data_IF_961822653610
#
_entry.id   IF_961822653610
#
_cell.length_a   1.000
_cell.length_b   1.000
_cell.length_c   1.000
_cell.angle_alpha   90.00
_cell.angle_beta   90.00
_cell.angle_gamma   90.00
#
_symmetry.space_group_name_H-M   'P 1'
#
loop_
_entity.id
_entity.type
_entity.pdbx_description
1 polymer ?
#
# COMPACT_ATOMS: atom_id res chain seq x y z
N UNK A 1 57.66 22.22 -54.20
CA UNK A 1 56.05 21.10 -53.78
C UNK A 1 55.92 22.42 -53.65
N UNK A 2 54.84 23.36 -53.57
CA UNK A 2 53.65 23.31 -53.89
C UNK A 2 52.90 23.23 -52.22
N UNK A 3 52.38 24.01 -51.59
CA UNK A 3 50.65 24.23 -51.52
C UNK A 3 49.94 23.75 -50.40
N UNK A 4 49.09 23.48 -49.84
CA UNK A 4 47.94 24.19 -49.56
C UNK A 4 47.56 24.12 -48.05
N UNK A 5 47.75 25.11 -46.91
CA UNK A 5 46.48 25.99 -47.05
C UNK A 5 45.38 25.36 -46.30
N UNK A 6 44.10 26.26 -45.16
CA UNK A 6 43.12 26.18 -44.69
C UNK A 6 43.36 25.72 -42.31
N UNK A 7 43.50 27.05 -42.43
CA UNK A 7 42.49 27.97 -41.77
C UNK A 7 41.33 27.03 -40.99
N UNK A 8 41.27 27.30 -40.23
CA UNK A 8 40.83 29.02 -38.95
C UNK A 8 40.54 28.73 -37.82
N UNK A 9 40.37 29.65 -37.03
CA UNK A 9 39.70 29.72 -35.47
C UNK A 9 40.06 30.06 -34.04
N UNK A 10 40.59 31.58 -33.96
CA UNK A 10 40.79 32.19 -33.14
C UNK A 10 38.97 31.66 -32.12
N UNK A 11 39.27 32.02 -30.82
CA UNK A 11 38.57 32.79 -29.88
C UNK A 11 39.08 32.71 -28.49
N UNK A 12 39.74 33.60 -27.89
CA UNK A 12 39.83 33.92 -26.27
C UNK A 12 39.22 34.40 -26.02
N UNK A 13 38.51 34.39 -24.34
CA UNK A 13 37.72 34.99 -23.77
C UNK A 13 36.96 34.41 -22.82
N UNK A 14 37.74 34.78 -21.46
CA UNK A 14 36.77 35.14 -19.95
C UNK A 14 35.85 33.74 -19.35
N UNK A 15 36.54 33.51 -18.58
CA UNK A 15 36.43 33.66 -17.25
C UNK A 15 36.62 32.73 -15.97
N UNK A 16 37.22 33.38 -14.96
CA UNK A 16 37.79 32.83 -13.78
C UNK A 16 36.39 32.63 -12.96
N UNK A 17 35.92 31.60 -12.53
CA UNK A 17 34.79 31.36 -11.22
C UNK A 17 35.02 30.81 -10.39
N UNK A 18 35.33 31.57 -9.05
CA UNK A 18 35.22 31.38 -8.06
C UNK A 18 34.58 30.20 -7.38
N UNK A 19 34.83 28.63 -6.66
CA UNK A 19 34.07 28.00 -5.95
C UNK A 19 34.44 29.09 -4.79
N UNK A 20 33.29 29.93 -4.40
CA UNK A 20 32.81 30.24 -3.21
C UNK A 20 31.36 29.43 -2.37
N UNK A 21 31.89 28.97 -1.59
CA UNK A 21 30.25 28.60 -0.52
C UNK A 21 29.20 28.76 -0.49
N UNK A 22 28.29 28.48 -0.81
CA UNK A 22 26.66 28.74 -1.40
C UNK A 22 26.31 28.71 -0.02
N UNK A 23 26.38 30.17 0.69
CA UNK A 23 26.02 30.47 2.06
C UNK A 23 24.36 30.65 2.23
N UNK A 24 23.42 29.87 2.20
CA UNK A 24 21.59 29.75 2.11
C UNK A 24 21.44 30.59 3.47
N UNK A 25 21.25 32.22 3.46
CA UNK A 25 20.74 32.99 4.86
C UNK A 25 19.04 32.57 5.11
N UNK A 26 18.88 31.79 5.39
CA UNK A 26 17.31 31.97 6.25
C UNK A 26 17.13 33.08 6.89
N UNK A 27 16.18 34.28 6.09
CA UNK A 27 15.94 35.17 7.05
C UNK A 27 13.91 35.11 7.37
N UNK A 28 14.11 33.81 7.55
CA UNK A 28 12.66 33.68 8.76
C UNK A 28 12.43 34.04 9.95
N UNK A 29 12.34 35.69 10.13
CA UNK A 29 11.81 36.23 11.51
C UNK A 29 10.51 34.86 12.36
N UNK A 30 10.95 33.98 12.93
CA UNK A 30 10.31 33.54 13.95
C UNK A 30 9.63 34.25 14.84
N UNK A 31 8.47 34.66 15.21
CA UNK A 31 7.54 35.10 15.83
C UNK A 31 7.03 33.89 16.78
N UNK A 32 7.56 33.85 18.40
CA UNK A 32 6.73 32.53 19.40
C UNK A 32 5.12 33.36 19.74
N UNK A 33 4.20 32.53 19.40
CA UNK A 33 3.15 32.82 20.44
C UNK A 33 1.23 32.13 19.65
N UNK A 34 1.38 31.37 19.96
CA UNK A 34 0.76 30.74 21.53
C UNK A 34 -0.50 31.12 21.63
N UNK A 35 -1.31 31.26 20.92
CA UNK A 35 -2.69 31.00 21.14
C UNK A 35 -3.94 29.75 20.21
N UNK A 36 -4.35 28.97 21.19
CA UNK A 36 -5.78 28.46 21.83
C UNK A 36 -6.74 28.98 20.88
N UNK A 37 -6.92 27.63 20.03
CA UNK A 37 -8.42 27.60 19.52
C UNK A 37 -9.58 27.86 20.37
N UNK A 38 -10.65 28.78 20.13
CA UNK A 38 -11.93 28.44 20.69
C UNK A 38 -12.97 27.74 19.95
N UNK A 39 -13.18 26.85 20.96
CA UNK A 39 -14.65 25.92 20.82
C UNK A 39 -15.60 26.48 20.42
N UNK A 40 -16.48 25.27 19.72
CA UNK A 40 -18.11 25.64 19.30
C UNK A 40 -18.70 26.37 20.88
N UNK A 41 -19.56 26.98 20.06
CA UNK A 41 -20.63 27.73 20.86
C UNK A 41 -21.78 27.57 20.11
N UNK A 42 -22.99 26.86 20.26
CA UNK A 42 -24.46 26.97 19.86
C UNK A 42 -24.99 28.58 19.87
N UNK A 43 -25.75 28.44 18.78
CA UNK A 43 -27.46 28.96 19.21
C UNK A 43 -28.50 28.45 18.18
N UNK A 44 -29.39 27.34 18.64
CA UNK A 44 -30.74 27.47 18.42
C UNK A 44 -31.70 28.19 19.03
N UNK A 45 -32.64 28.93 18.34
CA UNK A 45 -33.73 30.10 19.01
C UNK A 45 -34.52 30.82 18.01
N UNK A 46 -35.62 29.86 18.36
CA UNK A 46 -36.93 30.43 17.10
C UNK A 46 -37.46 31.88 17.72
N UNK A 47 -37.94 32.69 16.87
CA UNK A 47 -38.36 33.96 17.22
C UNK A 47 -39.22 34.30 16.90
N UNK A 48 -40.61 34.18 16.24
CA UNK A 48 -41.15 34.70 15.61
C UNK A 48 -41.50 36.70 15.68
N UNK A 49 -41.07 37.30 15.02
CA UNK A 49 -41.59 39.01 14.54
C UNK A 49 -41.75 39.14 13.51
N UNK A 50 -43.34 39.51 13.07
CA UNK A 50 -43.68 40.05 11.87
C UNK A 50 -43.26 41.07 10.94
N UNK A 51 -43.54 41.55 10.17
CA UNK A 51 -42.87 42.28 8.93
C UNK A 51 -42.91 43.95 9.06
N UNK A 52 -42.14 44.62 8.86
CA UNK A 52 -41.84 45.71 8.67
C UNK A 52 -40.78 46.53 7.31
N UNK A 53 -40.68 47.32 6.81
CA UNK A 53 -41.29 47.50 5.34
C UNK A 53 -40.15 47.38 4.73
N UNK A 54 -40.10 47.05 3.59
CA UNK A 54 -39.74 46.99 2.05
C UNK A 54 -38.15 47.82 2.27
N UNK A 55 -37.16 47.05 2.15
CA UNK A 55 -35.82 47.62 1.46
C UNK A 55 -36.24 46.56 -0.19
N UNK A 56 -36.69 47.49 -1.06
CA UNK A 56 -37.44 47.47 -2.34
C UNK A 56 -36.05 46.89 -2.95
N UNK A 57 -36.34 46.21 -4.13
CA UNK A 57 -35.06 45.39 -4.48
C UNK A 57 -34.23 46.68 -5.30
N UNK A 58 -32.34 45.96 -4.43
CA UNK A 58 -31.53 47.04 -5.01
C UNK A 58 -31.23 46.51 -6.73
N UNK A 59 -32.15 47.12 -7.48
CA UNK A 59 -31.77 46.46 -8.98
C UNK A 59 -30.66 47.76 -9.58
N UNK A 60 -29.80 46.60 -9.87
CA UNK A 60 -28.69 46.92 -10.44
C UNK A 60 -27.49 47.18 -9.45
N UNK A 61 -27.41 45.27 -9.65
CA UNK A 61 -25.32 45.54 -8.88
C UNK A 61 -24.69 45.78 -10.44
N UNK A 62 -23.86 46.17 -10.13
CA UNK A 62 -22.63 47.09 -10.95
C UNK A 62 -22.67 46.13 -12.06
N UNK A 63 -22.61 45.90 -13.09
CA UNK A 63 -22.09 45.26 -14.32
C UNK A 63 -20.74 44.72 -13.48
N UNK A 64 -19.66 45.80 -13.72
CA UNK A 64 -18.60 45.37 -13.21
C UNK A 64 -18.64 44.67 -11.72
N UNK A 65 -19.44 44.89 -11.02
CA UNK A 65 -19.54 43.89 -9.68
C UNK A 65 -19.68 42.38 -10.12
N UNK A 66 -20.88 42.44 -10.69
CA UNK A 66 -21.06 40.82 -11.53
C UNK A 66 -19.86 40.46 -11.66
N UNK A 67 -18.94 40.93 -13.10
CA UNK A 67 -18.10 40.42 -14.05
C UNK A 67 -17.15 40.21 -12.90
N UNK A 68 -16.81 40.69 -11.68
CA UNK A 68 -16.12 40.26 -10.89
C UNK A 68 -15.95 39.65 -10.16
N UNK A 69 -17.24 39.44 -9.57
CA UNK A 69 -17.71 38.25 -9.09
C UNK A 69 -17.59 36.89 -9.62
N UNK A 70 -17.96 37.04 -10.83
CA UNK A 70 -17.78 35.83 -11.77
C UNK A 70 -16.29 35.29 -11.75
N UNK A 71 -15.15 35.96 -11.78
CA UNK A 71 -13.98 36.08 -12.39
C UNK A 71 -13.18 35.43 -10.76
N UNK A 72 -14.10 35.70 -10.08
CA UNK A 72 -13.44 35.40 -9.06
C UNK A 72 -13.71 34.28 -8.54
N UNK A 73 -15.36 33.84 -8.67
CA UNK A 73 -15.62 32.18 -8.34
C UNK A 73 -15.01 31.66 -9.47
N UNK A 74 -15.19 31.85 -10.97
CA UNK A 74 -14.35 31.23 -11.43
C UNK A 74 -12.77 30.88 -10.92
N UNK A 75 -11.98 31.41 -10.54
CA UNK A 75 -10.81 31.53 -10.65
C UNK A 75 -10.59 30.26 -8.77
N UNK A 76 -11.88 30.96 -7.93
CA UNK A 76 -11.92 29.96 -6.69
C UNK A 76 -12.12 28.32 -6.98
N UNK A 77 -12.92 28.43 -8.66
CA UNK A 77 -13.20 26.78 -8.60
C UNK A 77 -11.85 26.14 -8.97
N UNK A 78 -11.46 26.96 -10.00
CA UNK A 78 -9.84 26.22 -10.56
C UNK A 78 -8.85 26.49 -9.35
N UNK A 79 -8.72 27.36 -8.59
CA UNK A 79 -7.58 26.75 -7.26
C UNK A 79 -8.14 25.60 -6.36
N UNK A 80 -9.14 25.66 -6.35
CA UNK A 80 -10.15 24.16 -5.72
C UNK A 80 -9.68 23.14 -6.64
N UNK A 81 -9.80 23.28 -7.97
CA UNK A 81 -8.99 22.12 -8.83
C UNK A 81 -8.33 21.46 -8.74
N UNK A 82 -7.22 22.25 -8.97
CA UNK A 82 -5.62 22.53 -8.66
C UNK A 82 -5.22 22.08 -7.52
N UNK A 83 -5.73 22.36 -6.32
CA UNK A 83 -5.71 22.22 -4.77
C UNK A 83 -5.84 20.28 -4.78
N UNK A 84 -7.07 20.12 -5.37
CA UNK A 84 -7.34 18.72 -5.07
C UNK A 84 -6.81 18.16 -6.09
N UNK A 85 -6.12 18.22 -7.12
CA UNK A 85 -5.20 17.75 -8.06
C UNK A 85 -4.05 17.17 -7.33
N UNK A 86 -3.31 18.52 -7.01
CA UNK A 86 -2.03 18.20 -5.96
C UNK A 86 -2.35 17.29 -5.21
N UNK A 87 -3.31 17.23 -4.23
CA UNK A 87 -3.27 16.88 -2.92
C UNK A 87 -3.43 14.84 -3.32
N UNK A 88 -3.95 14.93 -4.44
CA UNK A 88 -4.10 13.72 -4.87
C UNK A 88 -2.79 13.06 -5.72
N UNK A 89 -2.01 14.15 -6.33
CA UNK A 89 -0.90 13.72 -6.79
C UNK A 89 0.16 13.40 -5.08
N UNK A 90 0.38 14.19 -4.37
CA UNK A 90 1.10 13.94 -3.48
C UNK A 90 0.73 12.38 -2.81
N UNK A 91 -0.41 12.10 -2.56
CA UNK A 91 -1.06 11.12 -1.93
C UNK A 91 -0.39 9.99 -2.69
N UNK A 92 -0.38 10.21 -3.91
CA UNK A 92 -0.01 8.98 -5.20
C UNK A 92 1.42 9.05 -5.18
N UNK A 93 2.02 10.24 -5.42
CA UNK A 93 3.91 10.08 -5.03
C UNK A 93 4.09 9.26 -3.91
N UNK A 94 3.60 10.03 -2.86
CA UNK A 94 4.05 9.58 -1.57
C UNK A 94 3.69 7.73 -1.32
N UNK A 95 2.42 7.34 -1.99
CA UNK A 95 2.67 5.81 -1.85
C UNK A 95 4.17 5.05 -3.01
N UNK A 96 3.79 5.78 -3.82
CA UNK A 96 4.76 5.26 -4.95
C UNK A 96 6.39 5.11 -4.64
N UNK A 97 6.85 5.84 -3.32
CA UNK A 97 7.88 6.24 -2.82
C UNK A 97 7.64 4.76 -1.73
N UNK A 98 6.79 4.75 -0.80
CA UNK A 98 7.03 3.78 -0.20
C UNK A 98 6.65 2.17 -1.19
N UNK A 99 6.63 1.87 -2.09
CA UNK A 99 6.21 0.70 -2.56
C UNK A 99 7.63 0.43 -3.70
N UNK A 100 8.36 1.88 -4.40
CA UNK A 100 9.79 1.91 -4.25
C UNK A 100 11.06 1.47 -3.36
N UNK A 101 10.60 1.94 -2.41
CA UNK A 101 11.35 1.35 -1.39
C UNK A 101 11.32 -0.09 -0.28
N UNK A 102 9.81 -0.50 -0.51
CA UNK A 102 9.58 -1.78 -0.25
C UNK A 102 9.89 -2.69 -1.45
N UNK A 103 10.14 -2.22 -2.36
CA UNK A 103 10.36 -2.72 -3.90
C UNK A 103 12.08 -3.11 -3.98
N UNK A 104 12.77 -2.10 -3.48
CA UNK A 104 14.26 -1.94 -3.21
C UNK A 104 15.27 -3.29 -2.57
N UNK A 105 14.26 -3.21 -1.20
CA UNK A 105 14.47 -3.71 -0.17
C UNK A 105 14.09 -5.44 -0.39
N UNK A 106 12.95 -5.63 -1.26
CA UNK A 106 12.34 -6.96 -1.53
C UNK A 106 13.73 -7.51 -2.54
N UNK A 107 14.17 -6.63 -3.44
CA UNK A 107 15.03 -7.18 -4.42
C UNK A 107 16.28 -7.33 -3.66
N UNK A 108 16.95 -6.47 -3.59
CA UNK A 108 17.88 -6.95 -2.34
C UNK A 108 17.79 -8.34 -1.51
N UNK A 109 16.72 -8.52 -0.72
CA UNK A 109 16.56 -9.59 0.07
C UNK A 109 16.31 -10.52 -0.83
N UNK A 110 15.98 -10.64 -1.84
CA UNK A 110 15.40 -11.93 -2.94
C UNK A 110 16.97 -12.80 -3.12
N UNK A 111 17.33 -11.73 -3.49
CA UNK A 111 19.47 -12.43 -4.04
C UNK A 111 20.19 -13.22 -3.16
N UNK A 112 19.76 -12.64 -1.55
CA UNK A 112 20.12 -12.73 0.07
C UNK A 112 19.69 -14.40 0.17
N UNK A 113 18.28 -14.68 -0.38
CA UNK A 113 18.05 -15.43 0.04
C UNK A 113 18.59 -16.87 -0.29
N UNK A 114 19.21 -17.06 -1.10
CA UNK A 114 20.06 -18.31 -1.51
C UNK A 114 21.39 -18.48 -0.41
N UNK A 115 21.83 -17.36 0.38
CA UNK A 115 22.44 -17.53 1.01
C UNK A 115 21.46 -17.90 2.90
N UNK A 116 20.44 -16.80 3.05
CA UNK A 116 20.06 -17.86 4.41
C UNK A 116 19.58 -18.93 3.65
N UNK A 117 18.87 -19.69 2.97
CA UNK A 117 19.00 -20.87 2.72
C UNK A 117 20.01 -21.86 2.70
N UNK A 118 21.02 -21.71 2.76
CA UNK A 118 22.63 -21.88 3.31
C UNK A 118 22.56 -22.24 4.58
N UNK A 119 22.20 -21.43 5.32
CA UNK A 119 22.39 -20.89 6.42
C UNK A 119 21.63 -22.07 7.34
N UNK A 120 19.92 -22.13 6.80
CA UNK A 120 19.68 -22.93 7.34
C UNK A 120 19.53 -24.76 7.14
N UNK A 121 19.83 -24.91 5.92
CA UNK A 121 20.91 -26.55 5.46
C UNK A 121 22.12 -26.62 6.70
N UNK A 122 22.96 -25.38 6.89
CA UNK A 122 23.88 -25.94 8.06
C UNK A 122 23.94 -26.49 8.86
N UNK A 123 22.56 -25.12 9.36
CA UNK A 123 21.88 -25.56 10.41
C UNK A 123 21.17 -26.86 11.14
N UNK A 124 20.45 -27.56 9.70
CA UNK A 124 20.13 -28.81 9.59
C UNK A 124 21.32 -30.08 10.23
N UNK A 125 21.98 -29.62 9.63
CA UNK A 125 23.54 -30.84 9.42
C UNK A 125 24.14 -30.32 10.78
N UNK A 126 23.67 -29.17 11.61
CA UNK A 126 24.71 -28.95 12.65
C UNK A 126 25.90 -28.57 12.61
N UNK A 127 26.25 -27.61 11.57
CA UNK A 127 27.61 -27.69 11.29
C UNK A 127 27.69 -25.78 11.24
N UNK A 128 26.30 -25.07 11.80
CA UNK A 128 26.11 -23.80 12.26
C UNK A 128 26.86 -23.94 13.67
N UNK A 129 27.93 -24.12 14.31
CA UNK A 129 28.27 -23.64 15.27
C UNK A 129 29.23 -22.46 15.84
N UNK A 130 29.57 -22.22 17.20
CA UNK A 130 30.42 -21.16 17.85
C UNK A 130 29.99 -19.69 16.85
N UNK A 131 31.19 -19.21 16.33
CA UNK A 131 31.58 -18.25 15.74
C UNK A 131 30.64 -17.72 14.41
N UNK A 132 30.09 -19.00 13.74
CA UNK A 132 29.40 -18.95 12.58
C UNK A 132 28.07 -18.91 13.05
N UNK A 133 27.74 -19.54 14.01
CA UNK A 133 26.08 -19.31 14.64
C UNK A 133 25.77 -17.81 14.47
N UNK A 134 26.91 -17.28 15.59
CA UNK A 134 26.94 -15.68 15.81
C UNK A 134 26.80 -14.80 14.24
N UNK A 135 27.56 -15.15 13.57
CA UNK A 135 27.77 -14.42 12.15
C UNK A 135 26.82 -14.27 11.56
N UNK A 136 25.96 -15.95 10.99
CA UNK A 136 23.99 -16.07 10.76
C UNK A 136 23.46 -15.37 11.37
N UNK A 137 23.22 -15.86 13.21
CA UNK A 137 22.22 -14.49 13.87
C UNK A 137 22.17 -13.11 13.42
N UNK A 138 23.44 -12.52 13.33
CA UNK A 138 23.45 -11.24 13.26
C UNK A 138 22.79 -10.71 11.25
N UNK A 139 23.14 -11.77 10.49
CA UNK A 139 22.81 -11.61 9.00
C UNK A 139 21.10 -11.41 8.85
N UNK A 140 20.78 -12.79 9.73
CA UNK A 140 19.08 -13.48 10.22
C UNK A 140 18.48 -12.04 10.59
N UNK A 141 19.47 -11.22 11.56
CA UNK A 141 18.60 -9.98 12.60
C UNK A 141 18.81 -9.03 11.89
N UNK A 142 19.45 -8.80 10.51
CA UNK A 142 19.56 -7.75 9.56
C UNK A 142 18.66 -7.46 9.07
N UNK A 143 18.26 -8.65 8.14
CA UNK A 143 17.16 -9.34 6.82
C UNK A 143 15.81 -9.13 8.05
N UNK A 144 15.12 -9.57 8.70
CA UNK A 144 14.50 -9.47 9.60
C UNK A 144 14.03 -7.97 10.54
N UNK A 145 15.12 -7.23 10.49
CA UNK A 145 14.64 -5.38 10.78
C UNK A 145 14.62 -4.72 9.26
N UNK A 146 14.92 -5.49 8.19
CA UNK A 146 14.47 -4.64 7.12
C UNK A 146 12.74 -5.41 6.43
N UNK A 147 12.25 -6.22 7.43
CA UNK A 147 10.90 -6.51 7.47
C UNK A 147 10.87 -7.67 6.37
N UNK A 148 11.77 -8.64 6.79
CA UNK A 148 11.78 -10.00 6.33
C UNK A 148 10.85 -11.20 7.32
N UNK A 149 9.82 -11.39 6.76
CA UNK A 149 9.58 -12.78 7.86
C UNK A 149 9.29 -14.10 7.26
N UNK A 150 9.65 -15.09 7.68
CA UNK A 150 9.98 -16.39 7.16
C UNK A 150 8.14 -16.81 7.28
N UNK A 151 7.96 -17.94 6.64
CA UNK A 151 6.56 -18.55 6.91
C UNK A 151 6.73 -19.88 6.38
N UNK A 152 5.27 -20.98 6.32
CA UNK A 152 5.48 -22.35 6.29
C UNK A 152 6.49 -23.04 7.57
N UNK A 153 5.70 -23.35 8.24
CA UNK A 153 5.99 -23.83 9.27
C UNK A 153 5.14 -25.23 9.37
N UNK A 154 5.64 -26.39 9.92
CA UNK A 154 5.02 -27.61 10.02
C UNK A 154 3.24 -27.23 11.06
N UNK A 155 2.13 -27.77 10.34
CA UNK A 155 0.99 -27.94 11.14
C UNK A 155 0.30 -26.50 10.69
N UNK A 156 0.68 -25.69 10.18
CA UNK A 156 0.05 -24.75 9.61
C UNK A 156 -1.08 -25.08 8.53
N UNK A 157 -1.94 -23.72 8.29
CA UNK A 157 -3.18 -24.38 7.46
C UNK A 157 -2.75 -24.15 6.22
N UNK A 158 -2.85 -24.66 4.82
CA UNK A 158 -2.37 -24.34 3.50
C UNK A 158 -2.93 -22.97 2.98
N UNK A 159 -2.24 -22.21 2.27
CA UNK A 159 -3.02 -21.02 1.27
C UNK A 159 -2.19 -21.05 0.24
N UNK A 160 -2.85 -21.25 -0.65
CA UNK A 160 -2.39 -21.10 -2.20
C UNK A 160 -1.54 -19.70 -2.69
N UNK A 161 -1.44 -18.87 -2.14
CA UNK A 161 -1.14 -17.40 -2.01
C UNK A 161 0.51 -17.24 -1.60
N UNK A 162 0.33 -18.14 -0.85
CA UNK A 162 1.64 -18.21 0.39
C UNK A 162 2.76 -19.52 -0.12
N UNK A 163 1.68 -20.55 -0.18
CA UNK A 163 2.39 -21.99 -0.33
C UNK A 163 2.38 -22.73 -1.80
N UNK A 164 3.64 -23.16 -2.20
CA UNK A 164 3.16 -24.43 -3.08
C UNK A 164 3.44 -25.67 -2.85
N UNK A 165 2.65 -26.35 -3.33
CA UNK A 165 2.68 -27.72 -2.87
C UNK A 165 3.27 -28.90 -3.59
N UNK A 166 4.56 -29.17 -3.27
CA UNK A 166 5.15 -30.08 -4.23
C UNK A 166 4.80 -31.36 -4.01
N UNK A 167 4.00 -31.63 -3.07
CA UNK A 167 3.70 -32.87 -2.84
C UNK A 167 2.47 -33.33 -1.71
N UNK A 168 1.63 -34.50 -1.97
CA UNK A 168 -0.12 -34.70 -1.32
C UNK A 168 0.55 -35.80 -0.50
N UNK A 169 0.76 -35.55 0.47
CA UNK A 169 0.67 -37.66 1.55
C UNK A 169 -0.96 -37.47 1.64
N UNK A 170 -0.88 -39.17 1.71
CA UNK A 170 -2.27 -39.75 2.23
C UNK A 170 -2.42 -39.66 3.66
N UNK A 171 -3.72 -39.39 3.78
CA UNK A 171 -4.12 -39.43 5.29
C UNK A 171 -5.28 -40.18 6.06
N UNK A 172 -5.31 -40.41 7.05
CA UNK A 172 -6.23 -41.54 7.47
C UNK A 172 -7.47 -40.95 8.25
N UNK A 173 -7.57 -39.52 7.23
CA UNK A 173 -8.78 -38.54 8.22
C UNK A 173 -9.92 -39.12 7.65
N UNK A 174 -11.13 -38.70 8.01
CA UNK A 174 -12.30 -39.29 7.85
C UNK A 174 -13.45 -38.13 8.39
N UNK A 175 -14.07 -37.47 7.28
CA UNK A 175 -14.88 -36.60 7.30
C UNK A 175 -14.46 -35.03 6.98
N UNK A 176 -15.30 -33.71 7.33
CA UNK A 176 -14.56 -33.02 6.69
C UNK A 176 -13.10 -32.40 7.29
N UNK A 177 -12.38 -31.85 6.22
CA UNK A 177 -11.12 -32.07 6.49
C UNK A 177 -10.42 -30.55 5.90
N UNK A 178 -9.36 -30.28 6.40
CA UNK A 178 -8.47 -28.83 5.78
C UNK A 178 -7.15 -29.85 5.71
N UNK A 179 -6.81 -28.83 4.74
CA UNK A 179 -5.40 -28.95 4.22
C UNK A 179 -4.06 -28.30 5.04
N UNK A 180 -3.41 -28.88 5.58
CA UNK A 180 -1.77 -28.64 6.18
C UNK A 180 -0.67 -29.08 6.05
N UNK A 181 0.03 -28.08 6.37
CA UNK A 181 1.61 -28.46 5.78
C UNK A 181 2.17 -29.30 6.65
N UNK A 182 1.94 -30.86 5.95
CA UNK A 182 3.01 -31.66 6.75
C UNK A 182 4.48 -31.66 7.00
N UNK A 183 5.25 -31.69 5.30
CA UNK A 183 6.71 -30.98 5.63
C UNK A 183 6.79 -29.88 5.31
N UNK A 184 7.93 -29.08 5.72
CA UNK A 184 8.20 -27.60 5.13
C UNK A 184 9.86 -28.04 4.00
N UNK A 185 9.52 -28.50 3.04
CA UNK A 185 11.00 -28.48 2.08
C UNK A 185 11.58 -27.38 2.04
N UNK A 186 11.18 -26.29 2.21
CA UNK A 186 11.80 -24.84 1.92
C UNK A 186 10.95 -23.71 2.24
N UNK A 187 11.46 -23.17 3.31
CA UNK A 187 10.73 -21.90 3.97
C UNK A 187 10.47 -20.84 3.07
N UNK A 188 9.14 -20.55 3.00
CA UNK A 188 8.63 -19.08 2.03
C UNK A 188 9.50 -17.96 2.96
N UNK A 189 8.95 -16.56 2.56
CA UNK A 189 9.47 -15.78 2.60
C UNK A 189 8.64 -14.71 2.07
N UNK A 190 8.16 -13.75 2.48
CA UNK A 190 7.31 -12.09 2.57
C UNK A 190 8.21 -11.15 3.24
N UNK A 191 7.94 -9.93 2.32
CA UNK A 191 8.42 -8.66 2.88
C UNK A 191 6.92 -7.53 2.65
N UNK A 192 6.27 -7.38 3.93
CA UNK A 192 4.93 -6.84 4.28
C UNK A 192 4.06 -7.70 3.64
N UNK A 193 3.26 -7.32 2.47
CA UNK A 193 2.28 -7.91 1.45
C UNK A 193 2.73 -8.95 0.44
N UNK A 194 4.43 -8.16 0.33
CA UNK A 194 4.74 -9.38 -0.86
C UNK A 194 5.48 -10.12 -0.67
N UNK A 195 5.19 -11.11 -1.05
CA UNK A 195 5.25 -12.90 -1.24
C UNK A 195 6.61 -12.18 -2.05
N UNK A 196 8.14 -12.83 -1.38
CA UNK A 196 9.34 -13.30 -1.95
C UNK A 196 9.49 -14.41 -2.95
N UNK A 197 9.08 -15.89 -1.91
CA UNK A 197 8.90 -16.88 -2.64
C UNK A 197 8.03 -17.38 -1.82
N UNK A 198 7.36 -18.70 -2.25
CA UNK A 198 6.43 -19.38 -2.05
C UNK A 198 7.35 -20.21 -0.91
N UNK A 199 6.45 -20.56 0.37
CA UNK A 199 6.83 -22.41 1.03
C UNK A 199 6.70 -23.12 0.20
N UNK A 200 7.50 -24.06 -0.54
CA UNK A 200 7.80 -25.82 -0.93
C UNK A 200 7.38 -26.47 0.26
N UNK A 201 6.32 -26.93 0.09
CA UNK A 201 5.73 -27.91 1.66
C UNK A 201 5.09 -29.13 1.06
N UNK A 202 4.98 -30.19 1.53
CA UNK A 202 4.40 -31.45 1.30
C UNK A 202 2.97 -31.02 2.23
N UNK A 203 1.99 -31.23 1.48
CA UNK A 203 0.55 -31.51 2.19
C UNK A 203 -0.04 -32.36 2.64
N UNK A 204 -1.11 -32.33 3.93
CA UNK A 204 -1.84 -33.60 4.50
C UNK A 204 -3.14 -33.12 4.21
N UNK A 205 -4.44 -34.28 4.28
CA UNK A 205 -5.78 -33.45 4.86
C UNK A 205 -5.72 -33.75 6.20
N UNK A 206 -6.00 -33.34 7.36
CA UNK A 206 -6.59 -33.56 8.65
C UNK A 206 -7.74 -33.25 9.00
N UNK A 207 -8.70 -33.72 10.09
CA UNK A 207 -9.98 -34.08 10.30
C UNK A 207 -10.07 -32.46 11.31
N UNK A 208 -10.93 -30.98 10.92
CA UNK A 208 -11.35 -29.87 11.34
C UNK A 208 -11.45 -29.91 12.60
N UNK A 209 -11.39 -31.04 13.94
CA UNK A 209 -11.11 -30.81 15.10
C UNK A 209 -10.07 -30.87 15.42
N UNK A 210 -9.01 -31.45 14.84
CA UNK A 210 -7.64 -31.05 15.41
C UNK A 210 -7.32 -29.91 15.10
N UNK A 211 -7.37 -29.24 14.73
CA UNK A 211 -6.50 -27.96 14.11
C UNK A 211 -6.80 -26.82 15.47
N UNK A 212 -5.29 -25.87 16.20
CA UNK A 212 -5.63 -24.89 16.91
C UNK A 212 -5.85 -24.19 16.74
N UNK A 213 -7.23 -23.34 17.22
CA UNK A 213 -7.98 -22.16 16.98
C UNK A 213 -6.99 -20.89 17.23
N UNK A 214 -6.19 -20.70 17.00
CA UNK A 214 -5.71 -19.48 16.60
C UNK A 214 -5.45 -19.05 15.38
N UNK A 215 -5.36 -20.34 14.01
CA UNK A 215 -5.07 -20.06 12.45
C UNK A 215 -6.63 -19.11 12.10
N UNK A 216 -7.63 -20.03 12.79
CA UNK A 216 -8.90 -19.64 12.07
C UNK A 216 -9.98 -18.34 11.62
N UNK A 217 -8.80 -16.98 12.27
CA UNK A 217 -9.16 -15.99 12.86
C UNK A 217 -9.67 -15.05 11.68
N UNK A 218 -8.51 -15.01 10.67
CA UNK A 218 -8.89 -13.91 9.87
C UNK A 218 -9.25 -13.88 8.08
N UNK A 219 -9.83 -14.91 8.01
CA UNK A 219 -10.50 -15.43 6.39
C UNK A 219 -11.62 -15.19 6.17
N UNK A 220 -12.69 -15.01 7.32
CA UNK A 220 -13.85 -14.50 6.68
C UNK A 220 -14.73 -13.30 7.05
N UNK A 221 -14.47 -12.50 6.00
CA UNK A 221 -15.48 -11.59 6.08
C UNK A 221 -15.05 -11.05 4.17
N UNK A 222 -16.01 -11.23 3.63
CA UNK A 222 -16.45 -10.69 2.49
C UNK A 222 -16.89 -11.19 0.77
N UNK A 223 -18.24 -11.69 0.66
CA UNK A 223 -18.84 -11.83 -0.28
C UNK A 223 -19.88 -13.02 -0.29
N UNK A 224 -20.75 -12.47 0.35
CA UNK A 224 -22.28 -13.76 -0.18
C UNK A 224 -22.77 -12.30 -0.83
N UNK A 225 -23.11 -13.01 -2.32
CA UNK A 225 -24.74 -12.41 -3.01
C UNK A 225 -24.82 -13.48 -3.59
N UNK A 226 -26.60 -13.72 -3.32
CA UNK A 226 -26.90 -14.98 -3.52
C UNK A 226 -27.37 -15.27 -5.43
N UNK A 227 -26.99 -16.08 -5.96
CA UNK A 227 -27.69 -16.09 -6.62
C UNK A 227 -29.49 -16.21 -6.95
N UNK A 228 -29.39 -15.60 -8.25
CA UNK A 228 -31.13 -14.83 -8.38
C UNK A 228 -31.98 -16.22 -9.10
N UNK A 229 -33.14 -16.69 -8.56
CA UNK A 229 -33.71 -17.78 -9.05
C UNK A 229 -34.94 -17.22 -9.85
N UNK A 230 -34.43 -17.57 -11.65
CA UNK A 230 -35.65 -17.39 -12.82
C UNK A 230 -36.63 -18.39 -12.76
N UNK A 231 -37.82 -18.04 -12.16
CA UNK A 231 -38.98 -18.81 -12.38
C UNK A 231 -39.87 -18.56 -12.55
N UNK A 232 -40.30 -18.53 -13.97
CA UNK A 232 -41.51 -17.76 -15.07
C UNK A 232 -42.65 -18.52 -14.02
N UNK A 233 -43.87 -17.42 -14.38
CA UNK A 233 -45.37 -18.08 -14.27
C UNK A 233 -45.99 -18.83 -15.30
N UNK A 234 -45.91 -20.30 -15.13
CA UNK A 234 -46.94 -21.03 -15.73
C UNK A 234 -48.74 -21.41 -15.77
N UNK A 235 -49.65 -20.81 -15.82
CA UNK A 235 -50.98 -20.86 -14.68
C UNK A 235 -51.65 -21.80 -16.04
N UNK A 236 -52.37 -23.36 -15.18
CA UNK A 236 -53.34 -24.02 -16.11
C UNK A 236 -54.12 -24.97 -15.06
N UNK A 237 -55.38 -24.96 -14.82
CA UNK A 237 -56.25 -25.37 -13.97
C UNK A 237 -56.44 -26.71 -14.09
N UNK A 238 -56.52 -27.65 -12.66
CA UNK A 238 -56.78 -28.84 -12.03
C UNK A 238 -58.01 -29.33 -12.97
N UNK A 239 -58.73 -30.28 -13.58
CA UNK A 239 -59.69 -30.78 -13.89
C UNK A 239 -59.85 -32.14 -13.35
N UNK A 240 -60.87 -32.04 -12.28
CA UNK A 240 -61.37 -33.10 -11.45
C UNK A 240 -62.50 -33.71 -12.28
N UNK A 241 -62.66 -35.40 -12.40
CA UNK A 241 -63.97 -35.50 -13.25
C UNK A 241 -64.53 -36.53 -12.06
N UNK A 242 -65.67 -36.67 -12.21
CA UNK A 242 -66.94 -37.88 -11.97
C UNK A 242 -67.15 -37.35 -10.27
#
# INVERSE_FOLDING_TARGET
MNTDDRDDGTVGGHAEGQDEPVTIRDRRKVVPEGTETPEHGTVAGDGTAAPGPAAGPADGVDPEVEKLTAEVAERTADLQRVSAEYANYRRRTDRERESVLVGAKASFVSDLLTVLDDFERAEQHGDLTGAFKSAADKVVGVVTKLGLEPFGVQGELFDPSLHEAVQHEPSDASGPTVTVLSTVLRRGYRISDRVLRPAMVTVQDRAESEVPAETTAETVEGGAEPPSADGGPGGGEPQNPA
#
